data_IF_751845336746
#
_entry.id   IF_751845336746
#
_cell.length_a   1.000
_cell.length_b   1.000
_cell.length_c   1.000
_cell.angle_alpha   90.00
_cell.angle_beta   90.00
_cell.angle_gamma   90.00
#
_symmetry.space_group_name_H-M   'P 1'
#
loop_
_entity.id
_entity.type
_entity.pdbx_description
1 polymer ?
#
# COMPACT_ATOMS: atom_id res chain seq x y z
N UNK A 1 4.72 14.52 -8.74
CA UNK A 1 3.17 14.08 -8.55
C UNK A 1 1.95 15.20 -8.46
N UNK A 2 0.98 14.60 -9.41
CA UNK A 2 -0.15 15.34 -9.45
C UNK A 2 -0.55 15.97 -8.49
N UNK A 3 -1.02 17.60 -8.05
CA UNK A 3 -1.53 18.25 -6.91
C UNK A 3 -2.40 18.08 -6.76
N UNK A 4 -2.92 16.96 -5.90
CA UNK A 4 -3.90 16.77 -4.61
C UNK A 4 -4.06 17.77 -4.24
N UNK A 5 -5.43 18.43 -3.59
CA UNK A 5 -5.98 19.00 -2.90
C UNK A 5 -6.47 18.26 -1.68
N UNK A 6 -6.35 19.25 -0.60
CA UNK A 6 -7.15 18.99 0.60
C UNK A 6 -8.29 19.54 1.03
N UNK A 7 -9.60 18.75 1.26
CA UNK A 7 -10.91 19.44 1.26
C UNK A 7 -11.21 20.26 2.82
N UNK A 8 -11.93 20.58 3.51
CA UNK A 8 -12.27 21.53 4.84
C UNK A 8 -12.23 20.45 5.56
N UNK A 9 -11.93 19.26 5.77
CA UNK A 9 -11.13 18.61 6.84
C UNK A 9 -10.19 17.88 6.61
N UNK A 10 -9.66 17.93 5.63
CA UNK A 10 -8.01 17.79 5.55
C UNK A 10 -7.70 16.62 4.66
N UNK A 11 -8.98 15.94 4.03
CA UNK A 11 -9.50 14.71 3.48
C UNK A 11 -8.67 14.75 1.86
N UNK A 12 -8.13 14.08 0.95
CA UNK A 12 -7.69 14.08 -0.06
C UNK A 12 -8.54 14.39 -1.37
N UNK A 13 -8.82 15.03 -2.02
CA UNK A 13 -9.74 14.93 -3.03
C UNK A 13 -9.21 14.56 -4.43
N UNK A 14 -9.62 13.72 -4.92
CA UNK A 14 -9.61 13.08 -6.15
C UNK A 14 -9.58 13.60 -7.37
N UNK A 15 -8.75 14.73 -7.56
CA UNK A 15 -8.62 15.88 -8.75
C UNK A 15 -9.11 15.11 -10.41
N UNK A 16 -9.32 16.40 -10.68
CA UNK A 16 -8.89 15.77 -12.26
C UNK A 16 -7.67 15.74 -13.00
N UNK A 17 -6.48 16.24 -12.32
CA UNK A 17 -5.23 15.90 -12.36
C UNK A 17 -4.50 14.96 -11.61
N UNK A 18 -5.17 14.41 -10.62
CA UNK A 18 -4.82 13.28 -10.41
C UNK A 18 -5.38 11.94 -10.89
N UNK A 19 -6.79 11.56 -11.82
CA UNK A 19 -7.31 10.82 -12.31
C UNK A 19 -6.35 11.13 -13.74
N UNK A 20 -5.72 12.35 -14.26
CA UNK A 20 -5.08 12.12 -15.44
C UNK A 20 -3.62 11.58 -15.70
N UNK A 21 -3.14 11.75 -14.34
CA UNK A 21 -1.58 10.86 -14.00
C UNK A 21 -2.10 9.30 -14.07
N UNK A 22 -2.94 8.60 -13.91
CA UNK A 22 -3.43 7.25 -13.75
C UNK A 22 -3.63 6.88 -15.74
N UNK A 23 -4.04 8.19 -16.29
CA UNK A 23 -4.01 7.68 -17.92
C UNK A 23 -2.76 7.72 -18.64
N UNK A 24 -2.30 8.68 -17.74
CA UNK A 24 -0.56 8.51 -18.06
C UNK A 24 0.46 7.77 -17.78
N UNK A 25 0.42 6.72 -17.61
CA UNK A 25 1.11 5.45 -16.59
C UNK A 25 1.35 4.55 -18.07
N UNK A 26 2.80 4.17 -18.16
CA UNK A 26 3.08 3.59 -19.13
C UNK A 26 2.32 2.28 -19.36
N UNK A 27 1.67 1.91 -18.83
CA UNK A 27 0.18 0.48 -18.42
C UNK A 27 -0.98 1.25 -19.86
N UNK A 28 -1.30 2.58 -19.82
CA UNK A 28 -2.36 2.90 -20.90
C UNK A 28 -2.18 4.06 -21.51
N UNK A 29 -0.93 4.36 -21.06
CA UNK A 29 -0.31 5.43 -22.51
C UNK A 29 -0.15 5.25 -23.87
N UNK A 30 -0.82 5.43 -24.43
CA UNK A 30 -0.45 4.77 -26.17
C UNK A 30 1.50 4.40 -26.92
N UNK A 31 1.77 3.71 -27.16
CA UNK A 31 2.95 3.45 -27.78
C UNK A 31 2.71 3.99 -29.34
N UNK A 32 4.19 4.08 -29.65
CA UNK A 32 3.99 4.21 -31.51
C UNK A 32 3.68 3.77 -32.38
N UNK A 33 2.90 2.59 -31.62
CA UNK A 33 2.03 1.30 -32.80
C UNK A 33 0.64 1.22 -32.12
N UNK A 34 0.12 1.73 -31.09
CA UNK A 34 -1.19 2.09 -31.03
C UNK A 34 -2.19 2.53 -32.07
N UNK A 35 -3.36 1.91 -31.99
CA UNK A 35 -4.40 1.84 -33.10
C UNK A 35 -5.04 3.34 -33.14
N UNK A 36 -5.65 3.97 -34.07
CA UNK A 36 -6.23 5.07 -34.18
C UNK A 36 -7.65 5.19 -33.24
N UNK A 37 -8.06 4.24 -32.56
CA UNK A 37 -9.50 4.48 -31.79
C UNK A 37 -8.29 4.49 -30.48
N UNK A 38 -7.64 3.86 -30.07
CA UNK A 38 -6.87 3.80 -28.73
C UNK A 38 -6.56 5.32 -28.96
N UNK A 39 -5.71 6.01 -29.65
CA UNK A 39 -5.07 7.37 -29.64
C UNK A 39 -6.44 8.44 -29.20
N UNK A 40 -7.55 8.35 -29.83
CA UNK A 40 -8.51 8.73 -29.73
C UNK A 40 -9.23 9.02 -28.56
N UNK A 41 -9.04 7.44 -27.84
CA UNK A 41 -9.71 7.63 -26.46
C UNK A 41 -8.75 8.22 -25.49
N UNK A 42 -7.14 8.05 -25.37
CA UNK A 42 -6.39 8.45 -24.57
C UNK A 42 -6.31 9.68 -24.76
N UNK A 43 -6.82 10.35 -25.93
CA UNK A 43 -6.73 11.92 -26.20
C UNK A 43 -7.86 12.54 -25.68
N UNK A 44 -9.10 11.96 -25.27
CA UNK A 44 -10.08 12.26 -25.12
C UNK A 44 -10.69 12.10 -23.08
N UNK A 45 -9.75 11.33 -22.99
CA UNK A 45 -9.59 11.14 -21.35
C UNK A 45 -8.12 11.57 -20.47
N UNK A 46 -7.44 11.63 -21.41
CA UNK A 46 -5.94 13.02 -21.37
C UNK A 46 -7.25 14.48 -21.01
N UNK A 47 -7.47 15.18 -22.17
CA UNK A 47 -8.11 16.17 -21.66
C UNK A 47 -9.71 16.27 -20.65
N UNK A 48 -9.98 15.35 -20.86
CA UNK A 48 -11.25 15.52 -19.44
C UNK A 48 -11.44 13.63 -19.20
N UNK A 49 -10.66 13.71 -17.98
CA UNK A 49 -10.36 12.00 -17.34
C UNK A 49 -11.52 11.64 -16.74
N UNK A 50 -12.59 12.57 -16.84
CA UNK A 50 -14.15 11.52 -16.19
C UNK A 50 -15.35 11.98 -17.57
N UNK A 51 -14.84 12.08 -18.48
CA UNK A 51 -15.63 12.12 -19.93
C UNK A 51 -16.29 10.70 -19.77
N UNK A 52 -17.92 10.55 -20.30
CA UNK A 52 -17.80 9.52 -20.40
C UNK A 52 -17.48 8.70 -21.24
N UNK A 53 -17.09 7.31 -20.84
CA UNK A 53 -16.65 6.24 -22.41
C UNK A 53 -17.65 5.01 -22.44
N UNK A 54 -17.85 5.13 -23.53
CA UNK A 54 -18.97 3.93 -24.21
C UNK A 54 -18.61 2.33 -24.61
N UNK A 55 -18.97 1.58 -24.54
CA UNK A 55 -18.70 0.05 -24.64
C UNK A 55 -17.57 0.23 -26.39
N UNK A 56 -18.44 0.67 -27.63
CA UNK A 56 -17.85 1.30 -28.36
C UNK A 56 -16.75 1.45 -28.46
N UNK A 57 -16.47 2.59 -27.49
CA UNK A 57 -14.91 3.11 -27.38
C UNK A 57 -13.59 2.18 -27.34
N UNK A 58 -14.04 0.78 -26.76
CA UNK A 58 -13.07 0.28 -26.16
C UNK A 58 -13.08 -1.03 -27.27
N UNK A 59 -14.30 -1.37 -27.81
CA UNK A 59 -14.41 -2.39 -28.87
C UNK A 59 -14.01 -1.88 -30.21
N UNK A 60 -13.47 -0.62 -30.54
CA UNK A 60 -12.47 -0.76 -31.79
C UNK A 60 -10.94 -0.92 -31.08
N UNK A 61 -10.50 -0.99 -30.39
CA UNK A 61 -9.12 -1.26 -29.67
C UNK A 61 -8.87 -2.29 -29.97
N UNK A 62 -8.00 -2.51 -30.78
CA UNK A 62 -7.43 -4.12 -31.42
C UNK A 62 -6.91 -4.44 -30.02
N UNK A 63 -5.59 -4.33 -29.67
CA UNK A 63 -5.21 -5.01 -28.68
C UNK A 63 -5.68 -5.06 -27.19
N UNK A 64 -6.12 -6.56 -26.83
CA UNK A 64 -6.82 -6.73 -25.23
C UNK A 64 -6.32 -6.12 -24.25
N UNK A 65 -5.45 -6.75 -24.42
CA UNK A 65 -4.41 -6.25 -23.29
C UNK A 65 -4.26 -5.11 -22.48
N UNK A 66 -4.61 -3.72 -23.36
CA UNK A 66 -4.62 -2.47 -23.67
C UNK A 66 -6.31 -2.35 -23.02
N UNK A 67 -7.03 -3.05 -23.85
CA UNK A 67 -8.23 -2.64 -23.44
C UNK A 67 -8.49 -3.10 -21.90
N UNK A 68 -7.64 -4.42 -21.31
CA UNK A 68 -8.22 -4.24 -20.21
C UNK A 68 -8.02 -3.38 -18.63
N UNK A 69 -6.38 -3.18 -19.47
CA UNK A 69 -5.52 -1.62 -18.33
C UNK A 69 -6.72 -0.47 -18.24
N UNK A 70 -7.37 -0.09 -19.82
CA UNK A 70 -8.43 1.02 -19.71
C UNK A 70 -9.35 0.80 -18.67
N UNK A 71 -10.07 -0.29 -19.08
CA UNK A 71 -10.89 -0.70 -18.08
C UNK A 71 -10.63 -1.08 -16.29
N UNK A 72 -9.75 -1.21 -16.32
CA UNK A 72 -9.03 -1.02 -14.72
C UNK A 72 -9.11 0.58 -14.27
N UNK A 73 -8.37 1.06 -15.07
CA UNK A 73 -8.48 2.65 -14.46
C UNK A 73 -9.89 3.37 -14.76
N UNK A 74 -10.56 3.31 -15.51
CA UNK A 74 -12.24 3.43 -15.52
C UNK A 74 -12.97 2.68 -14.45
N UNK A 75 -12.72 1.62 -14.01
CA UNK A 75 -13.53 1.07 -12.77
C UNK A 75 -13.15 1.71 -11.68
N UNK A 76 -11.70 1.97 -11.69
CA UNK A 76 -11.08 2.84 -10.21
C UNK A 76 -12.00 4.22 -10.69
N UNK A 77 -11.88 4.56 -11.43
CA UNK A 77 -12.58 6.11 -11.60
C UNK A 77 -13.76 6.46 -11.43
N UNK A 78 -14.48 5.46 -11.75
CA UNK A 78 -15.93 5.35 -11.63
C UNK A 78 -16.71 5.32 -10.29
N UNK A 79 -15.69 4.53 -9.47
CA UNK A 79 -15.69 4.23 -7.98
C UNK A 79 -14.96 5.64 -7.55
N UNK A 80 -14.14 6.60 -7.75
CA UNK A 80 -14.17 7.47 -7.36
C UNK A 80 -15.26 8.70 -7.09
N UNK A 81 -15.25 8.54 -8.66
CA UNK A 81 -17.01 9.61 -8.65
C UNK A 81 -18.12 9.43 -7.70
N UNK A 82 -17.74 8.48 -6.74
CA UNK A 82 -19.46 8.64 -5.85
C UNK A 82 -19.02 8.88 -4.45
N UNK A 83 -17.58 9.58 -4.76
CA UNK A 83 -16.88 9.57 -3.36
C UNK A 83 -16.61 11.37 -3.50
N UNK A 84 -16.73 11.85 -1.81
CA UNK A 84 -15.83 13.41 -2.34
C UNK A 84 -14.07 13.80 -1.78
N UNK A 85 -13.86 12.92 -1.19
CA UNK A 85 -12.47 11.99 -0.92
C UNK A 85 -11.98 10.76 -0.81
N UNK A 86 -10.61 10.59 -1.32
CA UNK A 86 -9.90 9.09 -1.01
C UNK A 86 -10.03 8.45 0.45
N UNK A 87 -10.03 8.98 1.30
CA UNK A 87 -10.40 8.60 2.54
C UNK A 87 -11.73 7.82 2.47
N UNK A 88 -13.23 8.89 2.27
CA UNK A 88 -14.11 8.50 1.68
C UNK A 88 -14.86 7.32 1.24
N UNK A 89 -13.98 7.16 0.12
CA UNK A 89 -13.83 6.14 -0.92
C UNK A 89 -12.94 4.57 0.10
N UNK A 90 -12.18 5.09 0.72
CA UNK A 90 -11.78 3.66 1.03
C UNK A 90 -12.46 3.18 2.70
N UNK A 91 -12.74 4.52 3.36
CA UNK A 91 -14.14 4.15 4.34
C UNK A 91 -15.11 3.01 4.39
N UNK A 92 -15.48 3.62 2.64
CA UNK A 92 -16.54 2.72 2.00
C UNK A 92 -16.44 1.36 1.81
N UNK A 93 -14.84 1.29 0.93
CA UNK A 93 -14.65 -0.63 0.87
C UNK A 93 -14.29 -1.64 2.39
N UNK A 94 -13.46 -0.30 3.00
CA UNK A 94 -14.03 -1.20 4.33
C UNK A 94 -14.92 -1.10 5.33
N UNK A 95 -15.78 -0.66 5.27
CA UNK A 95 -17.51 -0.97 5.36
C UNK A 95 -18.29 -2.26 4.58
N UNK A 96 -17.15 -2.42 3.66
CA UNK A 96 -17.73 -3.82 2.58
C UNK A 96 -18.54 -3.55 1.34
N UNK A 97 -18.10 -2.00 0.92
CA UNK A 97 -18.66 -1.91 -1.07
C UNK A 97 -17.62 -2.45 -1.54
N UNK A 98 -17.99 -3.68 -2.37
CA UNK A 98 -17.69 -4.56 -3.60
C UNK A 98 -16.65 -3.20 -4.64
N UNK A 99 -15.20 -4.10 -4.64
CA UNK A 99 -14.68 -3.09 -5.56
C UNK A 99 -14.59 -4.30 -6.85
N UNK A 100 -14.84 -3.24 -8.32
CA UNK A 100 -14.32 -4.23 -9.19
C UNK A 100 -13.04 -3.56 -10.19
N UNK A 101 -12.02 -3.06 -9.70
CA UNK A 101 -10.73 -3.10 -10.12
C UNK A 101 -9.37 -3.54 -9.29
N UNK A 102 -8.69 -3.68 -9.57
CA UNK A 102 -7.30 -4.38 -8.90
C UNK A 102 -7.26 -3.77 -7.22
N UNK A 103 -6.96 -4.80 -6.50
CA UNK A 103 -6.58 -4.28 -5.23
C UNK A 103 -5.55 -3.73 -5.55
N UNK A 104 -4.60 -3.06 -6.61
CA UNK A 104 -3.79 -2.09 -6.17
C UNK A 104 -3.82 -1.02 -6.00
N UNK A 105 -5.34 -0.75 -6.60
CA UNK A 105 -5.46 1.17 -6.74
C UNK A 105 -6.45 1.11 -5.14
N UNK A 106 -6.26 0.16 -4.45
CA UNK A 106 -6.97 0.20 -2.91
C UNK A 106 -5.09 0.46 -2.17
N UNK A 107 -4.20 -0.02 -2.47
CA UNK A 107 -3.09 -0.24 -2.07
C UNK A 107 -2.40 1.49 -2.44
N UNK A 108 -2.48 2.08 -3.52
CA UNK A 108 -1.88 3.52 -3.84
C UNK A 108 -2.63 4.27 -3.47
N UNK A 109 -4.01 4.40 -3.16
CA UNK A 109 -4.82 5.14 -2.17
C UNK A 109 -4.21 5.05 -0.93
N UNK A 110 -4.57 3.86 -0.47
CA UNK A 110 -3.36 3.89 1.14
C UNK A 110 -2.63 5.01 1.19
N UNK A 111 -1.63 4.35 0.17
CA UNK A 111 0.02 5.10 0.21
C UNK A 111 -0.08 6.77 -0.13
N UNK A 112 -1.36 7.37 -0.97
CA UNK A 112 -1.44 8.54 -0.66
C UNK A 112 -1.92 9.37 0.80
N UNK A 113 -3.21 8.62 1.47
CA UNK A 113 -3.80 9.04 2.52
C UNK A 113 -2.58 9.41 3.60
N UNK A 114 -1.59 8.07 3.96
CA UNK A 114 -0.07 7.93 4.42
C UNK A 114 0.38 9.34 4.34
N UNK A 115 0.60 9.39 2.88
CA UNK A 115 1.60 10.72 2.64
C UNK A 115 0.54 11.71 3.34
N UNK A 116 -0.46 11.87 3.28
CA UNK A 116 -1.35 12.97 3.84
C UNK A 116 -1.10 13.18 5.55
N UNK A 117 -1.47 11.85 6.04
CA UNK A 117 -1.58 11.78 7.24
C UNK A 117 0.02 11.93 7.55
N UNK A 118 0.89 11.60 7.24
CA UNK A 118 2.62 11.74 7.69
C UNK A 118 3.08 13.21 7.06
N UNK A 119 2.48 13.96 6.40
CA UNK A 119 3.29 15.18 6.00
C UNK A 119 3.46 15.52 7.21
N UNK A 120 4.92 16.56 7.26
CA UNK A 120 5.59 17.20 8.23
C UNK A 120 6.42 15.91 9.46
N UNK A 121 6.40 14.57 8.92
CA UNK A 121 6.91 13.73 9.82
C UNK A 121 8.32 13.67 9.37
N UNK A 122 9.62 14.30 10.38
CA UNK A 122 10.87 13.69 9.99
C UNK A 122 11.62 12.63 10.23
N UNK A 123 10.85 12.12 10.74
CA UNK A 123 11.29 10.06 11.87
C UNK A 123 11.55 9.65 10.25
N UNK A 124 12.77 9.08 9.40
CA UNK A 124 12.17 8.04 8.29
C UNK A 124 11.90 6.80 9.23
N UNK A 125 12.19 6.64 10.05
CA UNK A 125 11.64 4.77 10.41
C UNK A 125 9.90 4.58 10.54
N UNK A 126 9.76 5.92 11.20
CA UNK A 126 7.92 5.90 10.50
C UNK A 126 7.30 6.19 9.18
N UNK A 127 7.87 6.66 8.43
CA UNK A 127 7.55 6.69 6.90
C UNK A 127 8.17 5.38 6.40
N UNK A 128 9.05 4.35 7.03
CA UNK A 128 9.11 3.63 6.10
C UNK A 128 8.07 2.24 7.13
N UNK A 129 8.55 2.05 8.08
CA UNK A 129 7.36 1.61 8.66
C UNK A 129 5.26 1.77 7.85
N UNK A 130 5.38 2.52 7.53
CA UNK A 130 3.93 3.37 6.73
C UNK A 130 4.16 2.18 5.71
N UNK A 131 5.22 2.03 5.36
CA UNK A 131 4.85 1.54 3.89
C UNK A 131 4.82 -0.51 4.02
N UNK A 132 4.32 -0.74 5.66
CA UNK A 132 3.43 -2.07 5.92
C UNK A 132 2.06 -1.71 5.54
N UNK A 133 1.73 -0.85 5.74
CA UNK A 133 -0.11 -0.75 5.73
C UNK A 133 -0.21 -0.67 3.90
N UNK A 134 0.30 -0.50 3.07
CA UNK A 134 -0.15 -0.64 1.48
C UNK A 134 1.26 -1.34 0.61
N UNK A 135 2.05 -2.32 1.15
CA UNK A 135 3.13 -2.87 0.50
C UNK A 135 2.96 -4.17 1.06
N UNK A 136 2.94 -5.67 0.04
CA UNK A 136 2.92 -6.96 0.80
C UNK A 136 4.93 -6.55 1.08
N UNK A 137 5.03 -7.87 2.65
CA UNK A 137 6.03 -7.79 3.11
C UNK A 137 6.52 -9.02 3.00
N UNK A 138 7.47 -9.34 2.73
CA UNK A 138 8.60 -10.96 3.12
C UNK A 138 8.70 -10.46 4.63
N UNK A 139 8.71 -11.42 5.40
CA UNK A 139 8.99 -11.48 6.98
C UNK A 139 10.17 -12.71 6.61
N UNK A 140 11.02 -12.63 7.70
CA UNK A 140 12.46 -12.96 8.00
C UNK A 140 12.53 -13.14 9.41
N UNK A 141 13.14 -14.32 10.00
CA UNK A 141 13.52 -14.57 11.08
C UNK A 141 14.79 -14.82 11.02
N UNK A 142 15.59 -14.43 11.88
CA UNK A 142 16.73 -14.49 12.23
C UNK A 142 17.96 -13.74 13.11
N UNK A 143 18.21 -14.56 14.12
CA UNK A 143 18.77 -14.55 15.42
C UNK A 143 17.64 -13.48 16.62
N UNK A 144 16.70 -13.34 16.58
CA UNK A 144 15.92 -12.72 17.59
C UNK A 144 15.32 -11.31 16.69
N UNK A 145 16.00 -11.09 15.64
CA UNK A 145 15.37 -9.87 14.25
C UNK A 145 13.85 -9.98 13.95
N UNK A 146 13.02 -9.80 13.55
CA UNK A 146 12.14 -10.00 12.88
C UNK A 146 12.08 -8.96 11.64
N UNK A 147 12.88 -9.38 10.64
CA UNK A 147 13.00 -8.68 8.93
C UNK A 147 11.73 -8.44 8.24
N UNK A 148 11.19 -7.42 7.85
CA UNK A 148 10.30 -6.95 6.68
C UNK A 148 10.78 -5.91 5.73
N UNK A 149 10.42 -7.03 5.09
CA UNK A 149 10.71 -6.16 3.18
C UNK A 149 9.99 -6.10 2.13
N UNK A 150 10.14 -5.35 1.03
CA UNK A 150 9.13 -5.01 0.35
C UNK A 150 8.94 -6.00 -0.23
N UNK A 151 7.84 -6.90 -0.52
CA UNK A 151 8.07 -8.13 -1.51
C UNK A 151 8.33 -8.41 -2.76
N UNK A 152 7.76 -7.22 -3.45
CA UNK A 152 8.15 -6.90 -5.19
C UNK A 152 9.58 -6.98 -5.16
N UNK A 153 10.15 -6.29 -4.21
CA UNK A 153 11.50 -5.92 -4.67
C UNK A 153 12.66 -6.88 -3.91
N UNK A 154 12.36 -7.67 -2.51
CA UNK A 154 12.81 -9.44 -2.55
C UNK A 154 12.72 -10.16 -4.25
N UNK A 155 11.27 -10.34 -5.02
CA UNK A 155 11.15 -10.67 -5.91
C UNK A 155 12.25 -10.69 -7.33
N UNK A 156 12.24 -9.34 -7.38
CA UNK A 156 12.91 -8.70 -8.20
C UNK A 156 14.07 -9.29 -8.25
N UNK A 157 14.84 -8.59 -7.00
CA UNK A 157 16.13 -9.19 -7.18
C UNK A 157 16.85 -10.41 -6.89
N UNK A 158 15.74 -11.60 -6.27
CA UNK A 158 16.30 -13.25 -6.46
C UNK A 158 16.00 -13.18 -8.17
N UNK A 159 14.86 -12.54 -8.33
CA UNK A 159 15.13 -12.99 -10.66
C UNK A 159 16.06 -12.13 -11.00
N UNK A 160 16.33 -11.21 -10.83
CA UNK A 160 18.29 -10.53 -11.36
C UNK A 160 19.18 -11.65 -10.88
N UNK A 161 19.23 -12.03 -9.50
CA UNK A 161 20.51 -13.25 -9.22
C UNK A 161 20.13 -14.17 -10.11
N UNK A 162 19.18 -14.89 -10.27
CA UNK A 162 19.07 -15.88 -11.04
C UNK A 162 19.37 -15.95 -13.01
N UNK A 163 19.16 -14.31 -12.99
CA UNK A 163 19.80 -14.64 -14.09
C UNK A 163 20.96 -14.23 -14.42
N UNK A 164 21.83 -13.57 -13.47
CA UNK A 164 23.38 -13.51 -13.26
C UNK A 164 24.13 -15.04 -13.13
N UNK A 165 23.08 -16.04 -12.62
CA UNK A 165 24.08 -17.24 -12.63
C UNK A 165 24.10 -17.48 -11.22
N UNK A 166 23.68 -16.34 -10.21
CA UNK A 166 23.59 -16.84 -8.47
C UNK A 166 23.42 -18.22 -8.39
N UNK A 167 23.72 -18.46 -7.13
CA UNK A 167 23.10 -19.69 -6.06
C UNK A 167 22.13 -19.16 -5.35
N UNK A 168 20.85 -19.37 -5.84
CA UNK A 168 19.56 -18.85 -5.50
C UNK A 168 19.71 -20.06 -4.09
N UNK A 169 19.89 -21.39 -4.62
CA UNK A 169 19.66 -22.39 -3.14
C UNK A 169 20.65 -22.03 -2.05
N UNK A 170 20.12 -20.82 -0.92
CA UNK A 170 20.10 -20.85 0.14
C UNK A 170 20.67 -19.31 0.51
N UNK A 171 20.23 -18.31 0.02
CA UNK A 171 21.35 -17.21 0.12
C UNK A 171 19.52 -16.18 0.95
N UNK A 172 19.35 -15.57 1.72
CA UNK A 172 19.03 -14.48 2.06
C UNK A 172 19.11 -13.14 1.39
N UNK A 173 18.34 -12.56 0.54
CA UNK A 173 17.97 -11.64 -0.33
C UNK A 173 18.82 -10.85 0.58
N UNK A 174 19.77 -10.33 0.58
CA UNK A 174 20.48 -9.29 1.28
C UNK A 174 19.83 -7.69 1.14
N UNK A 175 18.61 -7.66 1.66
CA UNK A 175 17.98 -6.20 1.55
C UNK A 175 18.76 -5.20 2.81
N UNK A 176 19.20 -4.12 2.14
CA UNK A 176 19.92 -2.94 3.27
C UNK A 176 18.76 -2.91 4.17
N UNK A 177 19.69 -3.00 5.59
CA UNK A 177 18.75 -2.98 6.50
C UNK A 177 18.73 -1.49 7.24
N UNK A 178 17.93 -0.97 7.04
CA UNK A 178 17.87 0.47 8.01
C UNK A 178 18.17 0.47 9.32
N UNK A 179 19.23 0.86 9.34
CA UNK A 179 19.82 1.19 11.00
C UNK A 179 19.05 2.97 11.52
N UNK A 180 19.38 2.98 12.67
CA UNK A 180 18.99 4.42 12.97
C UNK A 180 19.86 5.46 12.88
N UNK A 181 21.22 5.08 12.48
CA UNK A 181 22.29 5.81 12.18
C UNK A 181 22.20 6.64 10.78
N UNK A 182 21.57 5.19 9.78
CA UNK A 182 21.70 5.40 8.44
C UNK A 182 20.02 5.59 7.48
N UNK A 183 19.31 5.91 8.41
CA UNK A 183 18.02 6.07 8.47
C UNK A 183 17.70 7.58 7.34
N UNK A 184 18.45 8.38 7.70
CA UNK A 184 18.32 9.46 6.81
C UNK A 184 18.47 9.21 5.40
N UNK A 185 18.79 8.20 4.77
CA UNK A 185 19.68 7.63 3.18
C UNK A 185 18.15 7.49 2.93
N UNK A 186 17.37 6.90 3.31
CA UNK A 186 15.59 6.46 3.25
C UNK A 186 15.30 7.40 1.77
N UNK A 187 15.39 9.03 2.46
CA UNK A 187 14.98 9.90 1.95
C UNK A 187 14.73 10.17 -0.01
N UNK A 188 16.49 9.67 0.56
CA UNK A 188 16.87 9.73 -1.41
C UNK A 188 16.59 8.43 -2.24
N UNK A 189 15.85 7.20 -1.41
CA UNK A 189 15.61 6.32 -2.01
C UNK A 189 14.13 5.79 -1.94
N UNK A 190 13.15 6.83 -1.31
CA UNK A 190 11.71 6.18 -0.85
C UNK A 190 10.54 5.42 -1.65
N UNK A 191 10.99 5.75 -2.93
CA UNK A 191 10.08 5.95 -4.52
C UNK A 191 10.75 4.08 -5.05
N UNK A 192 11.82 3.87 -4.50
CA UNK A 192 12.51 3.02 -4.62
C UNK A 192 12.42 1.18 -3.70
N UNK A 193 11.74 1.77 -2.64
CA UNK A 193 10.98 0.71 -1.80
C UNK A 193 12.03 -0.40 -1.21
N UNK A 194 13.65 -0.05 -1.34
CA UNK A 194 14.41 -1.27 -1.20
C UNK A 194 15.11 -1.30 0.01
N UNK A 195 14.45 -0.68 1.32
CA UNK A 195 14.72 -1.09 2.35
C UNK A 195 14.26 -1.92 2.88
N UNK A 196 14.71 -2.52 3.94
CA UNK A 196 14.10 -3.64 5.27
C UNK A 196 14.31 -2.87 6.35
N UNK A 197 13.44 -3.38 7.24
CA UNK A 197 13.40 -2.80 9.04
C UNK A 197 13.25 -3.96 9.94
N UNK A 198 13.83 -3.83 11.02
CA UNK A 198 13.27 -5.11 11.97
C UNK A 198 12.67 -4.48 12.61
N UNK A 199 11.71 -5.43 12.98
CA UNK A 199 10.23 -4.75 13.90
C UNK A 199 10.27 -5.61 14.75
N UNK A 200 11.53 -6.47 15.92
CA UNK A 200 11.34 -7.45 17.04
C UNK A 200 11.26 -6.11 18.15
N UNK A 201 10.97 -6.57 19.25
CA UNK A 201 10.67 -5.89 20.17
C UNK A 201 11.50 -4.69 20.55
N UNK A 202 11.52 -3.42 20.90
CA UNK A 202 12.51 -2.52 21.21
C UNK A 202 13.10 -1.71 20.10
N UNK A 203 13.18 -2.49 18.47
CA UNK A 203 13.68 -2.03 17.64
C UNK A 203 12.68 -0.85 17.60
N UNK A 204 13.39 0.43 16.64
CA UNK A 204 13.30 1.51 16.22
C UNK A 204 11.99 1.63 15.31
N UNK A 205 11.42 0.59 14.36
CA UNK A 205 10.57 0.68 13.29
C UNK A 205 9.36 0.15 13.82
N UNK A 206 9.13 -0.61 15.20
CA UNK A 206 8.02 -1.07 15.88
C UNK A 206 7.56 0.17 16.43
N UNK A 207 8.11 0.68 17.03
CA UNK A 207 7.68 2.20 17.62
C UNK A 207 7.20 3.16 16.69
N UNK A 208 8.10 2.98 15.63
CA UNK A 208 7.62 4.16 14.22
C UNK A 208 5.99 3.07 13.50
N UNK A 209 6.05 1.94 13.62
CA UNK A 209 4.70 1.71 12.99
C UNK A 209 3.63 1.88 14.59
N UNK A 210 3.99 1.78 15.76
CA UNK A 210 3.24 2.09 16.48
C UNK A 210 2.41 3.73 16.52
N UNK A 211 3.52 4.72 15.95
CA UNK A 211 3.51 6.24 16.16
C UNK A 211 2.56 5.91 14.66
N UNK A 212 2.54 5.67 13.66
CA UNK A 212 1.84 5.36 12.39
C UNK A 212 0.48 5.44 12.24
N UNK A 213 0.42 3.82 13.12
CA UNK A 213 -1.20 3.49 13.50
C UNK A 213 -2.22 4.50 14.52
N UNK A 214 -1.12 5.01 15.41
CA UNK A 214 -2.19 5.84 16.53
C UNK A 214 -2.63 7.29 15.59
N UNK A 215 -1.79 7.97 14.29
CA UNK A 215 -2.03 9.35 13.50
C UNK A 215 -3.24 8.28 12.74
N UNK A 216 -2.89 7.02 12.14
CA UNK A 216 -4.14 6.45 11.25
C UNK A 216 -5.56 6.68 12.04
N UNK A 217 -5.21 5.91 13.12
CA UNK A 217 -6.58 5.80 13.73
C UNK A 217 -7.38 7.34 14.00
N UNK A 218 -5.96 8.41 14.48
CA UNK A 218 -6.69 9.85 15.04
C UNK A 218 -7.26 10.23 13.58
N UNK A 219 -7.03 9.97 12.67
CA UNK A 219 -6.84 10.05 11.06
C UNK A 219 -8.69 10.03 10.47
N UNK A 220 -8.98 8.50 10.56
CA UNK A 220 -10.59 8.32 10.34
C UNK A 220 -11.36 7.96 11.35
N UNK A 221 -10.97 8.01 12.43
CA UNK A 221 -11.70 7.76 13.96
C UNK A 221 -11.64 8.99 14.65
N UNK A 222 -11.21 10.07 14.17
CA UNK A 222 -11.00 10.79 15.59
C UNK A 222 -10.46 10.40 16.76
N UNK A 223 -9.98 9.57 17.29
CA UNK A 223 -9.92 8.86 18.64
C UNK A 223 -8.19 9.24 18.76
N UNK A 224 -8.42 9.42 19.84
CA UNK A 224 -6.56 9.98 20.38
C UNK A 224 -6.76 8.18 21.27
N UNK A 225 -5.37 7.19 20.88
CA UNK A 225 -5.14 6.16 20.94
C UNK A 225 -3.48 6.39 21.54
N UNK A 226 -3.10 5.24 22.60
CA UNK A 226 -1.90 4.85 22.68
C UNK A 226 -1.75 3.38 22.23
N UNK A 227 -0.67 2.97 21.27
CA UNK A 227 -0.63 1.97 20.14
C UNK A 227 1.27 1.91 21.38
N UNK A 228 1.21 0.64 22.50
CA UNK A 228 2.47 0.20 22.83
C UNK A 228 2.99 -1.26 22.81
N UNK A 229 3.96 -1.29 22.49
CA UNK A 229 4.35 -2.54 21.62
C UNK A 229 4.94 -3.38 23.16
N UNK A 230 4.43 -4.51 23.51
CA UNK A 230 4.67 -5.75 24.25
C UNK A 230 5.34 -6.93 23.76
N UNK A 231 6.33 -7.33 24.70
CA UNK A 231 6.81 -8.43 23.96
C UNK A 231 5.85 -10.11 24.46
N UNK A 232 5.12 -9.40 25.34
CA UNK A 232 4.10 -10.89 25.89
C UNK A 232 2.96 -10.29 26.50
N UNK A 233 1.71 -10.25 26.26
CA UNK A 233 0.29 -9.99 26.71
C UNK A 233 0.18 -10.35 28.68
N UNK A 234 0.25 -9.55 29.31
CA UNK A 234 0.50 -9.56 30.81
C UNK A 234 -0.62 -9.23 31.27
N UNK A 235 -1.76 -9.52 30.88
CA UNK A 235 -3.40 -8.54 31.65
C UNK A 235 -4.50 -10.08 31.90
N UNK A 236 -4.32 -10.25 33.12
CA UNK A 236 -5.55 -10.84 33.59
C UNK A 236 -7.01 -10.38 33.20
N UNK A 237 -7.10 -8.83 32.75
CA UNK A 237 -8.37 -8.28 32.35
C UNK A 237 -8.18 -8.01 31.20
N UNK A 238 -8.08 -9.12 30.21
CA UNK A 238 -7.97 -8.84 28.40
C UNK A 238 -9.54 -8.93 27.89
N UNK A 239 -10.33 -7.64 27.81
CA UNK A 239 -11.51 -7.30 27.48
C UNK A 239 -12.27 -7.54 26.25
N UNK A 240 -11.25 -7.57 25.27
CA UNK A 240 -11.38 -7.64 24.03
C UNK A 240 -10.12 -7.95 23.09
N UNK A 241 -9.86 -8.13 22.11
CA UNK A 241 -9.09 -8.48 20.73
C UNK A 241 -9.67 -8.36 19.56
N UNK A 242 -8.48 -8.07 17.97
CA UNK A 242 -8.58 -7.72 16.85
C UNK A 242 -7.32 -8.20 16.43
N UNK A 243 -7.68 -9.42 15.29
CA UNK A 243 -6.64 -10.29 14.54
C UNK A 243 -6.25 -8.92 13.12
N UNK A 244 -5.50 -8.62 12.98
CA UNK A 244 -5.51 -7.97 11.57
C UNK A 244 -5.78 -8.66 10.29
N UNK A 245 -6.29 -10.18 10.51
CA UNK A 245 -6.45 -11.07 9.25
C UNK A 245 -7.09 -12.41 10.12
N UNK A 246 -7.75 -13.24 9.29
CA UNK A 246 -8.38 -14.63 9.43
C UNK A 246 -7.01 -15.01 10.76
N UNK A 247 -5.94 -15.35 10.61
CA UNK A 247 -5.08 -16.04 10.95
C UNK A 247 -4.42 -15.94 12.04
N UNK A 248 -4.46 -14.00 12.67
CA UNK A 248 -4.09 -13.52 13.31
C UNK A 248 -5.56 -13.64 14.32
N UNK A 249 -6.77 -13.74 13.99
CA UNK A 249 -7.77 -13.08 14.75
C UNK A 249 -8.42 -14.77 15.52
N UNK A 250 -7.70 -15.75 14.68
CA UNK A 250 -7.30 -17.57 15.67
C UNK A 250 -6.57 -17.26 16.38
N UNK A 251 -5.56 -17.03 16.39
CA UNK A 251 -4.28 -17.12 17.31
C UNK A 251 -4.47 -16.31 18.31
N UNK A 252 -4.87 -15.03 18.41
CA UNK A 252 -5.65 -14.49 19.61
C UNK A 252 -6.99 -14.61 19.92
N UNK A 253 -7.96 -15.45 19.16
CA UNK A 253 -9.34 -16.10 20.10
C UNK A 253 -8.72 -17.73 21.05
N UNK A 254 -7.80 -18.13 20.53
CA UNK A 254 -7.14 -19.48 21.01
C UNK A 254 -6.19 -18.52 22.65
N UNK A 255 -5.32 -17.77 22.45
CA UNK A 255 -5.09 -17.27 23.78
C UNK A 255 -6.01 -16.21 24.47
N UNK A 256 -7.26 -15.46 23.99
CA UNK A 256 -8.04 -15.53 24.91
C UNK A 256 -8.99 -16.53 25.32
N UNK A 257 -8.92 -17.61 24.51
CA UNK A 257 -10.11 -18.67 25.75
C UNK A 257 -8.94 -19.49 26.60
N UNK A 258 -7.30 -19.54 26.96
CA UNK A 258 -6.33 -19.81 27.57
C UNK A 258 -6.08 -21.53 26.66
N UNK A 259 -6.30 -21.40 25.08
CA UNK A 259 -6.06 -22.81 24.50
C UNK A 259 -4.60 -22.53 24.43
N UNK A 260 -4.01 -23.42 24.20
CA UNK A 260 -2.28 -24.29 24.21
C UNK A 260 -2.11 -23.15 22.37
N UNK A 261 -1.58 -22.07 22.13
CA UNK A 261 -1.56 -22.27 20.77
C UNK A 261 -0.04 -23.18 20.22
N UNK A 262 -0.69 -24.40 19.57
CA UNK A 262 0.66 -24.69 18.78
C UNK A 262 1.39 -24.14 17.83
N UNK A 263 2.74 -23.83 18.03
CA UNK A 263 3.76 -24.24 17.34
C UNK A 263 3.16 -23.89 15.99
N UNK A 264 2.72 -22.99 15.33
CA UNK A 264 2.40 -22.72 13.68
C UNK A 264 2.94 -23.73 12.92
N UNK A 265 2.77 -24.57 12.53
CA UNK A 265 3.29 -25.46 11.61
C UNK A 265 3.47 -24.70 10.09
#
# INVERSE_FOLDING_TARGET
MASLIRDENGYMVPTVEFMRAYFMRDEVAPEAQSCPAELALHKKLNDDPFAPVVPTDLFEINDKDVVHNYQAVLRFRDFLSNYNSLEDAYMAITRGVKIHFPPLFVEQMTQIILRNILDGTTDPMQIRAAELLFRDQVVTLDDGRIMVADQETVKLQISLEKIQGGDVAGNETVIDIMASETADEYWQRSDQFNTSVDIAFTQPALDGLARVMEKWVKHFLSLNVRVTPMLKIEDDKWAWHLGLDAQATSILNDLYHDIDVSELG
#
